data_IF_539860460781
#
_entry.id   IF_539860460781
#
_cell.length_a   1.000
_cell.length_b   1.000
_cell.length_c   1.000
_cell.angle_alpha   90.00
_cell.angle_beta   90.00
_cell.angle_gamma   90.00
#
_symmetry.space_group_name_H-M   'P 1'
#
loop_
_entity.id
_entity.type
_entity.pdbx_description
1 polymer ?
#
# COMPACT_ATOMS: atom_id res chain seq x y z
N UNK A 1 -6.61 20.43 -4.55
CA UNK A 1 -7.52 20.03 -5.88
C UNK A 1 -8.61 20.10 -5.42
N UNK A 2 -9.74 20.72 -5.71
CA UNK A 2 -11.41 20.45 -5.49
C UNK A 2 -11.59 19.28 -5.89
N UNK A 3 -12.43 18.66 -4.85
CA UNK A 3 -12.55 17.32 -5.52
C UNK A 3 -11.33 16.12 -5.44
N UNK A 4 -10.71 15.90 -4.70
CA UNK A 4 -9.40 14.82 -4.32
C UNK A 4 -10.48 13.99 -3.99
N UNK A 5 -10.85 14.47 -2.73
CA UNK A 5 -11.30 13.70 -1.51
C UNK A 5 -12.65 12.53 -2.16
N UNK A 6 -13.81 13.00 -3.27
CA UNK A 6 -14.99 12.59 -3.80
C UNK A 6 -13.80 11.41 -4.75
N UNK A 7 -12.46 11.63 -5.40
CA UNK A 7 -11.65 10.13 -6.03
C UNK A 7 -11.24 9.22 -5.17
N UNK A 8 -11.35 9.07 -3.85
CA UNK A 8 -10.59 8.06 -2.82
C UNK A 8 -11.69 7.32 -3.08
N UNK A 9 -11.45 5.52 -2.14
CA UNK A 9 -12.75 5.20 -1.72
C UNK A 9 -12.01 4.01 -0.87
N UNK A 10 -12.25 3.95 0.10
CA UNK A 10 -11.92 3.26 1.36
C UNK A 10 -12.35 1.54 1.17
N UNK A 11 -11.94 0.57 0.83
CA UNK A 11 -12.09 -0.87 1.77
C UNK A 11 -11.88 -1.41 2.92
N UNK A 12 -12.33 -1.22 4.00
CA UNK A 12 -12.37 -2.19 5.00
C UNK A 12 -12.79 -3.44 5.24
N UNK A 13 -11.76 -4.24 6.38
CA UNK A 13 -12.17 -4.97 6.41
C UNK A 13 -12.78 -6.04 7.75
N UNK A 14 -12.79 -4.51 8.24
CA UNK A 14 -13.79 -4.37 9.36
C UNK A 14 -15.20 -3.84 9.88
N UNK A 15 -16.15 -3.87 10.12
CA UNK A 15 -17.55 -3.12 10.73
C UNK A 15 -16.93 -1.94 11.24
N UNK A 16 -16.30 -1.71 12.27
CA UNK A 16 -15.96 -1.11 13.28
C UNK A 16 -15.31 0.19 12.10
N UNK A 17 -14.06 -0.05 11.67
CA UNK A 17 -13.52 0.87 10.64
C UNK A 17 -14.47 1.45 10.14
N UNK A 18 -15.23 0.54 9.15
CA UNK A 18 -16.36 1.48 8.22
C UNK A 18 -16.85 2.80 9.26
N UNK A 19 -17.78 2.13 9.85
CA UNK A 19 -18.30 3.07 11.13
C UNK A 19 -17.69 4.27 11.57
N UNK A 20 -16.09 3.63 11.90
CA UNK A 20 -15.72 5.22 12.21
C UNK A 20 -14.31 6.11 11.42
N UNK A 21 -14.53 5.65 10.29
CA UNK A 21 -14.40 6.20 9.29
C UNK A 21 -15.43 7.16 8.34
N UNK A 22 -16.72 6.54 8.79
CA UNK A 22 -18.17 7.45 8.19
C UNK A 22 -18.26 8.17 9.27
N UNK A 23 -17.95 8.30 10.46
CA UNK A 23 -18.19 9.30 11.97
C UNK A 23 -17.03 10.18 11.29
N UNK A 24 -15.70 10.13 11.26
CA UNK A 24 -14.74 11.07 10.79
C UNK A 24 -14.88 11.86 9.43
N UNK A 25 -15.19 11.36 8.28
CA UNK A 25 -14.86 11.53 7.01
C UNK A 25 -16.53 10.96 5.86
N UNK A 26 -17.45 11.15 6.40
CA UNK A 26 -18.42 10.66 5.54
C UNK A 26 -18.75 10.73 4.04
N UNK A 27 -18.15 12.08 3.45
CA UNK A 27 -17.69 12.11 2.32
C UNK A 27 -16.68 11.13 1.89
N UNK A 28 -16.17 10.27 2.22
CA UNK A 28 -15.52 9.08 1.73
C UNK A 28 -16.35 7.75 1.51
N UNK A 29 -16.19 7.58 0.42
CA UNK A 29 -17.33 6.02 -0.15
C UNK A 29 -16.63 5.01 0.68
N UNK A 30 -17.14 4.37 1.64
CA UNK A 30 -16.55 3.43 2.13
C UNK A 30 -17.01 2.27 2.04
N UNK A 31 -16.13 1.21 1.35
CA UNK A 31 -17.01 -0.22 1.29
C UNK A 31 -16.75 -1.34 2.42
N UNK A 32 -17.20 -1.87 3.22
CA UNK A 32 -16.66 -3.19 4.10
C UNK A 32 -16.94 -4.61 3.65
N UNK A 33 -16.00 -5.15 3.73
CA UNK A 33 -15.88 -6.81 3.49
C UNK A 33 -15.35 -7.29 4.35
N UNK A 34 -16.56 -7.30 5.74
CA UNK A 34 -16.49 -8.31 6.77
C UNK A 34 -15.49 -9.74 6.53
N UNK A 35 -14.28 -9.70 6.93
CA UNK A 35 -13.36 -10.63 7.27
C UNK A 35 -13.49 -11.25 8.39
N UNK A 36 -14.37 -11.55 9.45
CA UNK A 36 -14.60 -11.88 10.31
C UNK A 36 -14.76 -13.40 10.24
N UNK A 37 -15.68 -13.64 9.21
CA UNK A 37 -15.83 -15.01 8.83
C UNK A 37 -14.87 -15.78 7.72
N UNK A 38 -14.45 -15.28 7.74
CA UNK A 38 -13.16 -15.70 6.68
C UNK A 38 -11.88 -15.91 7.37
N UNK A 39 -11.43 -15.36 8.30
CA UNK A 39 -10.93 -15.31 9.50
C UNK A 39 -11.20 -16.40 10.44
N UNK A 40 -12.10 -16.45 10.83
CA UNK A 40 -12.98 -17.75 11.91
C UNK A 40 -12.77 -19.08 10.83
N UNK A 41 -12.75 -18.74 9.79
CA UNK A 41 -12.96 -20.09 9.05
C UNK A 41 -11.40 -20.76 9.02
N UNK A 42 -10.25 -19.89 9.30
CA UNK A 42 -8.74 -20.18 9.30
C UNK A 42 -8.72 -21.11 10.64
N UNK A 43 -8.05 -22.03 10.69
CA UNK A 43 -7.84 -23.29 12.00
C UNK A 43 -6.75 -22.14 12.86
N UNK A 44 -7.07 -21.78 13.80
CA UNK A 44 -6.37 -21.09 14.65
C UNK A 44 -5.22 -21.67 15.13
N UNK A 45 -5.05 -23.10 15.38
CA UNK A 45 -3.82 -23.59 15.30
C UNK A 45 -3.29 -24.14 13.87
N UNK A 46 -3.19 -23.25 13.01
CA UNK A 46 -2.42 -23.61 11.86
C UNK A 46 -1.44 -23.13 11.56
N UNK A 47 -0.37 -23.19 11.26
CA UNK A 47 1.32 -22.17 11.68
C UNK A 47 1.02 -21.47 10.76
N UNK A 48 1.72 -20.51 11.33
CA UNK A 48 1.69 -19.32 10.04
C UNK A 48 -0.48 -18.48 10.04
N UNK A 49 -0.80 -19.30 10.79
CA UNK A 49 -2.27 -18.62 10.89
C UNK A 49 -2.32 -17.07 10.40
N UNK A 50 -1.85 -16.15 11.17
CA UNK A 50 -1.77 -14.49 10.95
C UNK A 50 -1.43 -14.21 9.29
N UNK A 51 -0.15 -14.85 9.02
CA UNK A 51 0.06 -15.04 7.44
C UNK A 51 -0.52 -15.29 6.57
N UNK A 52 -1.49 -16.47 6.78
CA UNK A 52 -2.41 -17.02 5.93
C UNK A 52 -3.78 -15.88 6.13
N UNK A 53 -3.88 -15.56 6.81
CA UNK A 53 -5.22 -14.69 7.01
C UNK A 53 -4.72 -13.57 6.09
N UNK A 54 -3.32 -12.39 6.41
CA UNK A 54 -2.81 -11.51 5.58
C UNK A 54 -2.86 -11.69 4.36
N UNK A 55 -2.25 -13.31 3.90
CA UNK A 55 -2.55 -13.22 2.44
C UNK A 55 -3.97 -13.79 1.54
N UNK A 56 -5.23 -14.00 2.61
CA UNK A 56 -6.31 -14.25 1.84
C UNK A 56 -6.84 -12.03 1.28
N UNK A 57 -6.49 -11.55 2.44
CA UNK A 57 -6.52 -9.96 2.16
C UNK A 57 -5.99 -9.17 0.74
N UNK A 58 -4.52 -9.58 0.81
CA UNK A 58 -3.62 -9.48 -0.30
C UNK A 58 -4.01 -10.30 -1.58
N UNK A 59 -4.75 -11.69 -1.47
CA UNK A 59 -5.74 -12.12 -2.66
C UNK A 59 -7.07 -11.23 -3.31
N UNK A 60 -7.56 -11.00 -1.84
CA UNK A 60 -8.87 -10.22 -2.44
C UNK A 60 -8.43 -8.61 -2.66
N UNK A 61 -7.39 -8.33 -2.49
CA UNK A 61 -6.65 -6.78 -3.11
C UNK A 61 -6.51 -6.92 -4.85
N UNK A 62 -5.83 -8.18 -4.64
CA UNK A 62 -5.61 -8.37 -6.28
C UNK A 62 -6.93 -8.83 -7.12
N UNK A 63 -7.77 -9.32 -6.46
CA UNK A 63 -9.43 -9.77 -7.42
C UNK A 63 -9.64 -8.47 -7.41
N UNK A 64 -9.65 -6.99 -6.73
CA UNK A 64 -10.24 -5.96 -6.61
C UNK A 64 -9.61 -5.17 -7.80
N UNK A 65 -8.34 -5.14 -7.56
CA UNK A 65 -7.81 -4.57 -8.78
C UNK A 65 -7.57 -5.15 -10.42
N UNK A 66 -7.91 -6.51 -10.37
CA UNK A 66 -8.37 -6.86 -11.92
C UNK A 66 -9.70 -6.56 -12.08
N UNK A 67 -10.66 -6.80 -10.91
CA UNK A 67 -12.22 -5.90 -11.29
C UNK A 67 -12.31 -4.85 -11.69
N UNK A 68 -11.43 -3.60 -11.32
CA UNK A 68 -11.48 -2.02 -11.27
C UNK A 68 -10.62 -2.06 -13.22
N UNK A 69 -9.42 -2.74 -13.21
CA UNK A 69 -8.91 -2.52 -14.43
C UNK A 69 -9.87 -3.43 -15.48
N UNK A 70 -10.66 -4.44 -15.38
CA UNK A 70 -11.41 -5.14 -16.31
C UNK A 70 -12.49 -4.15 -16.57
N UNK A 71 -12.88 -2.69 -15.92
CA UNK A 71 -13.73 -2.13 -15.94
C UNK A 71 -13.82 -0.95 -16.73
N UNK A 72 -12.10 -1.10 -16.98
CA UNK A 72 -11.50 0.17 -17.53
C UNK A 72 -11.24 1.30 -16.74
N UNK A 73 -11.06 1.43 -15.36
CA UNK A 73 -10.76 2.07 -14.38
C UNK A 73 -9.30 2.31 -14.39
N UNK A 74 -8.60 3.13 -13.99
CA UNK A 74 -7.05 3.29 -13.93
C UNK A 74 -7.26 3.53 -12.30
N UNK A 75 -6.17 3.07 -11.66
CA UNK A 75 -6.22 3.33 -9.98
C UNK A 75 -5.11 3.76 -10.16
N UNK A 76 -5.17 4.33 -8.40
CA UNK A 76 -4.14 3.87 -7.54
C UNK A 76 -4.50 3.11 -6.38
N UNK A 77 -3.56 2.07 -5.43
CA UNK A 77 -3.81 1.42 -4.37
C UNK A 77 -2.64 1.73 -3.37
N UNK A 78 -3.50 1.60 -2.54
CA UNK A 78 -2.31 1.85 -1.03
C UNK A 78 -2.69 1.57 0.14
N UNK A 79 -1.85 0.91 0.61
CA UNK A 79 -2.05 0.30 1.94
C UNK A 79 -2.22 1.48 3.45
N UNK A 80 -2.62 1.31 4.48
CA UNK A 80 -3.54 2.05 5.37
C UNK A 80 -2.62 3.35 5.94
N UNK A 81 -1.03 2.41 6.18
CA UNK A 81 0.25 3.22 7.04
C UNK A 81 1.39 3.47 6.11
N UNK A 82 0.36 4.44 5.50
CA UNK A 82 0.96 5.36 4.49
C UNK A 82 0.73 7.16 4.59
N UNK A 83 1.60 7.96 4.67
CA UNK A 83 1.45 9.19 5.42
C UNK A 83 1.83 9.75 3.83
N UNK A 84 1.13 10.67 3.91
CA UNK A 84 1.12 11.60 2.47
C UNK A 84 1.88 12.92 2.87
N UNK A 85 3.26 13.54 2.38
CA UNK A 85 3.78 14.50 2.69
C UNK A 85 3.66 15.60 1.95
N UNK A 86 2.95 15.45 0.29
CA UNK A 86 2.71 16.16 -0.59
C UNK A 86 1.39 15.63 -1.21
N UNK A 87 0.83 16.77 -1.88
CA UNK A 87 0.44 16.10 -3.24
C UNK A 87 0.16 14.97 -3.79
N UNK A 88 -0.23 14.22 -4.06
CA UNK A 88 -0.08 12.85 -4.79
C UNK A 88 0.05 13.12 -6.33
N UNK A 89 -0.56 14.38 -6.76
CA UNK A 89 0.36 14.61 -8.11
C UNK A 89 1.52 15.49 -8.46
N UNK A 90 1.84 15.64 -7.54
CA UNK A 90 3.52 16.14 -7.54
C UNK A 90 4.57 14.76 -8.37
N UNK A 91 3.85 13.83 -8.03
CA UNK A 91 4.88 12.39 -8.62
C UNK A 91 5.20 12.67 -10.02
N UNK A 92 4.11 13.43 -10.11
CA UNK A 92 3.60 13.48 -11.87
C UNK A 92 3.80 11.83 -12.83
N UNK A 93 3.05 10.88 -12.47
CA UNK A 93 3.48 9.53 -12.66
C UNK A 93 3.33 9.76 -14.65
N UNK A 94 1.82 9.71 -14.77
CA UNK A 94 1.67 10.36 -16.51
C UNK A 94 2.78 10.81 -17.17
N UNK A 95 3.27 11.96 -17.15
CA UNK A 95 4.68 12.05 -17.57
C UNK A 95 5.62 11.66 -17.62
N UNK A 96 6.02 10.77 -16.33
CA UNK A 96 7.26 10.26 -16.70
C UNK A 96 7.12 8.80 -16.81
N UNK A 97 6.09 7.86 -16.56
CA UNK A 97 6.06 6.29 -17.89
C UNK A 97 4.90 6.79 -18.22
N UNK A 98 4.57 6.98 -19.34
CA UNK A 98 3.84 7.28 -20.72
C UNK A 98 3.12 6.01 -20.78
N UNK A 99 4.52 5.19 -21.02
CA UNK A 99 4.41 2.98 -21.62
C UNK A 99 3.79 2.33 -20.73
N UNK A 100 4.16 2.56 -19.33
CA UNK A 100 4.14 1.67 -18.02
C UNK A 100 2.48 1.44 -17.73
N UNK A 101 2.45 0.30 -17.95
CA UNK A 101 1.12 -0.09 -17.42
C UNK A 101 0.61 -0.08 -15.68
N UNK A 102 1.87 -0.88 -14.92
CA UNK A 102 1.87 -0.80 -13.76
C UNK A 102 2.95 -0.18 -12.98
N UNK A 103 2.81 0.75 -12.04
CA UNK A 103 4.31 1.31 -11.98
C UNK A 103 4.69 1.12 -10.08
N UNK A 104 5.37 0.45 -9.79
CA UNK A 104 5.24 0.34 -8.43
C UNK A 104 5.67 0.97 -7.39
N UNK A 105 5.73 1.02 -6.14
CA UNK A 105 6.92 1.19 -5.05
C UNK A 105 8.29 0.19 -5.03
N UNK A 106 8.89 0.36 -4.31
CA UNK A 106 9.65 -0.55 -4.24
C UNK A 106 10.46 -0.31 -2.54
N UNK A 107 10.85 -1.56 -2.43
CA UNK A 107 11.30 -1.95 -0.87
C UNK A 107 12.99 -1.34 -0.44
N UNK A 108 13.17 -0.93 0.61
CA UNK A 108 14.45 -0.32 0.92
C UNK A 108 14.79 1.08 0.71
N UNK A 109 15.61 1.20 1.37
CA UNK A 109 16.63 2.90 1.60
C UNK A 109 17.94 2.90 0.83
N UNK A 110 17.88 3.88 -0.31
CA UNK A 110 19.27 4.12 -1.23
C UNK A 110 20.28 4.27 -0.15
N UNK A 111 20.32 4.90 1.32
CA UNK A 111 21.43 5.06 2.26
C UNK A 111 22.05 3.75 2.59
N UNK A 112 21.26 2.94 2.33
CA UNK A 112 21.79 1.30 3.36
C UNK A 112 22.05 0.16 1.81
N UNK A 113 23.03 -0.10 2.18
CA UNK A 113 23.85 -0.84 0.99
C UNK A 113 23.27 -2.20 0.57
N UNK A 114 22.68 -2.86 1.98
CA UNK A 114 22.01 -3.99 1.81
C UNK A 114 20.92 -4.48 0.91
N UNK A 115 20.12 -3.04 0.84
CA UNK A 115 18.76 -2.95 -0.33
C UNK A 115 19.24 -3.25 -1.53
N UNK A 116 20.86 -2.19 -2.18
CA UNK A 116 21.12 -2.27 -3.03
C UNK A 116 21.71 -3.51 -3.86
N UNK A 117 22.13 -4.30 -2.76
CA UNK A 117 22.99 -5.18 -2.85
C UNK A 117 21.99 -7.17 -3.06
N UNK A 118 20.95 -6.74 -2.31
CA UNK A 118 20.54 -7.89 -2.02
C UNK A 118 19.26 -8.23 -2.49
N UNK A 119 18.19 -6.49 -2.62
CA UNK A 119 16.96 -6.16 -3.17
C UNK A 119 16.71 -5.36 -4.21
N UNK A 120 17.48 -5.57 -5.14
CA UNK A 120 17.80 -4.33 -6.27
C UNK A 120 16.32 -4.39 -7.07
N UNK A 121 15.68 -3.53 -7.02
CA UNK A 121 14.20 -3.03 -7.50
C UNK A 121 13.16 -4.35 -6.90
N UNK A 122 13.25 -5.18 -6.03
CA UNK A 122 12.23 -5.82 -5.23
C UNK A 122 10.91 -4.47 -4.90
N UNK A 123 9.59 -4.97 -5.45
CA UNK A 123 8.81 -4.27 -5.53
C UNK A 123 7.98 -4.67 -3.79
N UNK A 124 8.10 -3.24 -3.44
CA UNK A 124 6.89 -3.32 -2.19
C UNK A 124 6.06 -3.76 -1.89
N UNK A 125 5.05 -3.29 -3.14
CA UNK A 125 3.33 -3.46 -3.39
C UNK A 125 2.50 -2.67 -2.26
N UNK A 126 3.31 -1.96 -1.40
CA UNK A 126 2.46 -0.93 -0.06
C UNK A 126 1.46 0.17 -1.30
N UNK A 127 1.97 0.65 -2.07
CA UNK A 127 1.61 1.97 -3.00
C UNK A 127 1.77 1.45 -4.47
N UNK A 128 1.13 1.37 -5.25
CA UNK A 128 1.21 1.65 -6.77
C UNK A 128 0.04 2.21 -7.99
N UNK A 129 0.44 2.10 -8.99
CA UNK A 129 -0.28 2.63 -10.09
C UNK A 129 -0.40 2.20 -11.00
N UNK A 130 -2.11 1.48 -11.40
CA UNK A 130 -2.43 0.75 -12.61
C UNK A 130 -3.38 1.72 -13.90
N UNK A 131 -2.68 1.33 -14.50
CA UNK A 131 -3.61 1.59 -16.02
C UNK A 131 -4.37 0.65 -16.60
N UNK A 132 -5.11 0.66 -16.50
CA UNK A 132 -6.61 -0.15 -17.05
C UNK A 132 -6.35 -0.58 -18.56
N UNK A 133 -6.30 -2.15 -18.49
CA UNK A 133 -5.99 -2.48 -20.13
C UNK A 133 -6.25 -4.39 -19.71
N UNK A 134 -6.46 -5.27 -20.76
CA UNK A 134 -6.52 -6.33 -20.96
C UNK A 134 -5.14 -6.91 -19.88
N UNK A 135 -4.35 -6.37 -19.93
CA UNK A 135 -2.90 -7.09 -19.55
C UNK A 135 -3.18 -7.02 -18.20
N UNK A 136 -3.04 -5.61 -17.73
CA UNK A 136 -3.22 -5.57 -16.09
C UNK A 136 -4.49 -6.28 -15.47
N UNK A 137 -5.50 -6.60 -16.58
CA UNK A 137 -6.51 -7.53 -15.47
C UNK A 137 -5.73 -8.75 -15.29
N UNK A 138 -5.18 -9.92 -16.32
CA UNK A 138 -4.21 -10.94 -16.72
C UNK A 138 -3.19 -10.89 -15.67
N UNK A 139 -2.23 -9.81 -15.14
CA UNK A 139 -1.52 -9.83 -14.04
C UNK A 139 -2.20 -9.84 -12.62
N UNK A 140 -2.81 -8.95 -12.18
CA UNK A 140 -3.95 -9.66 -11.16
C UNK A 140 -4.33 -10.90 -10.98
N UNK A 141 -4.93 -11.24 -11.89
CA UNK A 141 -5.49 -12.56 -11.80
C UNK A 141 -4.73 -13.70 -12.11
N UNK A 142 -3.63 -13.52 -12.35
CA UNK A 142 -2.37 -14.01 -12.18
C UNK A 142 -1.77 -14.22 -10.30
N UNK A 143 -1.34 -12.89 -9.77
CA UNK A 143 -1.43 -12.71 -8.79
C UNK A 143 -2.30 -12.98 -7.61
N UNK A 144 -3.42 -13.08 -7.62
CA UNK A 144 -4.42 -13.98 -7.05
C UNK A 144 -4.31 -15.53 -7.21
N UNK A 145 -4.20 -15.84 -8.60
CA UNK A 145 -3.89 -17.08 -8.79
C UNK A 145 -2.77 -18.19 -8.01
N UNK A 146 -1.77 -17.36 -8.21
CA UNK A 146 -0.27 -18.10 -7.70
C UNK A 146 -0.24 -18.24 -6.04
N UNK A 147 -0.83 -16.89 -5.26
CA UNK A 147 -1.65 -17.19 -3.65
C UNK A 147 -2.47 -17.73 -3.36
N UNK A 148 -3.55 -18.58 -4.27
CA UNK A 148 -4.32 -19.80 -3.71
C UNK A 148 -3.36 -21.08 -3.98
N UNK A 149 -2.04 -21.04 -4.37
CA UNK A 149 -1.65 -22.64 -4.22
C UNK A 149 -0.12 -21.90 -3.63
N UNK A 150 0.37 -21.22 -3.49
CA UNK A 150 1.82 -20.89 -2.70
C UNK A 150 1.38 -19.76 -1.61
N UNK A 151 2.39 -19.91 -0.25
CA UNK A 151 2.13 -19.46 0.92
C UNK A 151 3.74 -18.22 0.52
N UNK A 152 2.78 -17.35 0.03
CA UNK A 152 3.89 -16.12 -0.33
C UNK A 152 3.01 -14.54 -0.22
N UNK A 153 4.25 -13.48 -0.19
CA UNK A 153 3.52 -12.15 -0.11
C UNK A 153 2.96 -11.77 -1.51
N UNK A 154 2.16 -10.89 -2.15
CA UNK A 154 1.93 -10.19 -3.16
C UNK A 154 3.50 -9.90 -3.61
N UNK A 155 4.03 -9.06 -3.12
CA UNK A 155 4.82 -8.08 -3.43
C UNK A 155 6.00 -8.64 -4.44
N UNK A 156 6.19 -10.18 -3.69
CA UNK A 156 7.28 -11.54 -4.09
C UNK A 156 6.16 -11.82 -5.44
N UNK A 157 5.14 -11.81 -5.58
CA UNK A 157 4.63 -12.58 -7.18
C UNK A 157 4.61 -11.40 -8.07
N UNK A 158 4.54 -10.39 -7.64
CA UNK A 158 4.55 -8.76 -8.03
C UNK A 158 5.75 -8.55 -9.19
N UNK A 159 6.71 -8.92 -8.13
CA UNK A 159 7.75 -8.24 -8.22
C UNK A 159 8.68 -9.48 -9.70
N UNK A 160 8.01 -10.88 -9.47
CA UNK A 160 8.46 -12.30 -10.17
C UNK A 160 7.88 -11.90 -11.95
N UNK A 161 6.35 -11.50 -11.68
CA UNK A 161 5.56 -11.18 -12.89
C UNK A 161 6.43 -9.81 -13.96
N UNK A 162 6.51 -8.85 -13.30
CA UNK A 162 7.32 -7.91 -13.29
C UNK A 162 8.95 -8.20 -14.38
N UNK A 163 8.98 -9.14 -14.32
CA UNK A 163 10.26 -9.98 -15.04
C UNK A 163 9.95 -9.68 -16.79
N UNK A 164 8.40 -10.13 -16.49
CA UNK A 164 8.12 -10.46 -17.72
C UNK A 164 7.75 -9.20 -18.77
N UNK A 165 8.24 -8.43 -20.25
CA UNK A 165 8.15 -7.07 -20.53
C UNK A 165 6.80 -6.62 -20.83
N UNK A 166 5.87 -7.88 -21.36
CA UNK A 166 4.24 -7.63 -21.24
C UNK A 166 4.04 -6.64 -20.74
N UNK A 167 4.26 -7.20 -19.30
CA UNK A 167 3.40 -5.89 -18.65
C UNK A 167 3.93 -4.54 -18.41
N UNK A 168 4.45 -4.64 -18.65
CA UNK A 168 5.27 -3.34 -19.25
C UNK A 168 5.23 -2.63 -17.15
N UNK A 169 6.52 -3.25 -16.77
CA UNK A 169 6.07 -2.35 -14.85
C UNK A 169 7.36 -1.53 -15.11
N UNK A 170 6.79 -0.60 -14.29
CA UNK A 170 8.13 0.75 -13.96
C UNK A 170 7.92 0.80 -12.10
N UNK A 171 9.05 1.24 -11.84
CA UNK A 171 9.57 1.46 -10.69
C UNK A 171 9.93 2.95 -10.20
N UNK A 172 9.00 3.04 -9.30
CA UNK A 172 9.13 4.45 -8.54
C UNK A 172 10.33 4.45 -7.98
N UNK A 173 11.04 5.93 -8.38
CA UNK A 173 12.27 5.72 -7.29
C UNK A 173 11.89 6.07 -5.83
N UNK A 174 12.72 5.62 -4.54
CA UNK A 174 12.55 5.90 -3.12
C UNK A 174 12.26 7.29 -2.76
N UNK A 175 12.91 8.21 -3.23
CA UNK A 175 12.74 9.71 -3.29
C UNK A 175 11.76 10.67 -3.59
N UNK A 176 10.81 9.11 -4.38
CA UNK A 176 9.39 9.99 -4.55
C UNK A 176 8.42 9.17 -3.68
N UNK A 177 8.46 7.41 -3.58
CA UNK A 177 7.78 6.58 -2.55
C UNK A 177 9.07 5.95 -1.84
N UNK A 178 8.64 6.23 -0.50
CA UNK A 178 9.67 4.59 0.47
C UNK A 178 8.81 4.66 0.84
N UNK A 179 8.38 2.55 0.91
CA UNK A 179 7.60 1.97 1.46
C UNK A 179 8.22 1.19 2.36
N UNK A 180 9.08 1.06 2.64
CA UNK A 180 9.64 0.98 4.05
C UNK A 180 10.93 1.29 3.88
N UNK A 181 11.53 1.52 5.46
CA UNK A 181 12.79 2.14 5.89
C UNK A 181 13.21 2.91 5.52
N UNK A 182 12.19 4.13 5.58
CA UNK A 182 12.69 5.57 5.27
C UNK A 182 13.38 6.22 6.83
N UNK A 183 12.73 5.83 7.91
CA UNK A 183 13.32 5.73 8.88
C UNK A 183 14.70 5.10 9.42
N UNK A 184 15.53 4.46 8.54
CA UNK A 184 16.73 3.98 8.83
C UNK A 184 17.64 4.70 7.89
N UNK A 185 17.09 6.21 7.16
CA UNK A 185 18.64 6.74 6.93
C UNK A 185 18.47 8.30 7.26
N UNK A 186 19.23 9.24 7.06
CA UNK A 186 19.32 10.45 7.65
C UNK A 186 18.04 11.28 6.93
N UNK A 187 16.93 10.61 6.20
CA UNK A 187 16.18 11.89 6.30
C UNK A 187 16.24 13.09 5.28
N UNK A 188 17.40 13.38 4.67
CA UNK A 188 17.47 14.57 4.19
C UNK A 188 16.91 14.80 2.82
N UNK A 189 16.04 14.09 1.90
CA UNK A 189 15.05 13.37 1.09
C UNK A 189 13.56 13.25 1.60
N UNK A 190 12.07 14.09 1.79
CA UNK A 190 11.45 13.24 2.19
C UNK A 190 10.52 13.27 0.94
N UNK A 191 10.12 12.10 0.81
CA UNK A 191 9.41 11.72 -0.28
C UNK A 191 8.06 11.87 0.06
N UNK A 192 7.35 12.04 -1.32
CA UNK A 192 5.51 12.69 -1.56
C UNK A 192 5.15 11.42 -0.52
N UNK A 193 5.27 10.42 -0.87
CA UNK A 193 4.12 9.60 0.15
C UNK A 193 5.62 8.54 0.91
N UNK A 194 5.42 8.17 2.32
CA UNK A 194 6.30 7.19 3.24
C UNK A 194 4.58 6.17 3.80
N UNK A 195 5.76 5.05 3.32
CA UNK A 195 4.38 3.80 4.09
C UNK A 195 5.93 3.57 5.61
N UNK A 196 5.02 3.43 6.61
CA UNK A 196 5.26 3.01 7.91
C UNK A 196 5.46 1.98 8.17
N UNK A 197 6.29 0.82 7.01
CA UNK A 197 6.93 0.02 7.82
C UNK A 197 8.46 -0.34 8.03
N UNK A 198 8.53 -0.66 9.08
CA UNK A 198 9.51 -0.56 9.59
C UNK A 198 9.93 -2.19 10.62
N UNK A 199 11.16 -2.89 10.16
CA UNK A 199 11.68 -3.88 11.14
C UNK A 199 12.16 -3.60 12.66
N UNK A 200 11.39 -2.66 12.96
CA UNK A 200 11.56 -1.93 14.58
C UNK A 200 10.30 -3.01 15.28
N UNK A 201 10.89 -3.21 16.62
CA UNK A 201 10.04 -4.20 17.83
C UNK A 201 9.05 -2.86 18.05
N UNK A 202 8.77 -1.39 17.43
CA UNK A 202 7.98 -0.80 18.35
C UNK A 202 7.09 -0.85 17.48
N UNK A 203 5.39 -0.53 18.50
CA UNK A 203 4.73 -0.18 17.87
C UNK A 203 4.88 1.00 16.74
N UNK A 204 3.86 1.08 16.40
CA UNK A 204 3.90 2.27 14.68
C UNK A 204 3.61 3.89 15.54
N UNK A 205 2.84 4.09 16.92
CA UNK A 205 2.57 4.77 17.11
C UNK A 205 3.78 5.45 18.40
N UNK A 206 4.39 4.87 18.55
CA UNK A 206 5.51 5.07 19.43
C UNK A 206 7.06 5.68 18.51
N UNK A 207 6.97 4.46 17.32
CA UNK A 207 7.90 4.79 16.21
C UNK A 207 7.51 6.64 15.82
N UNK A 208 6.16 7.13 15.03
CA UNK A 208 6.02 8.34 15.34
C UNK A 208 6.26 9.00 16.54
N UNK A 209 6.52 8.91 17.59
CA UNK A 209 6.88 9.71 18.79
C UNK A 209 8.17 9.78 19.15
N UNK A 210 8.59 8.86 19.05
CA UNK A 210 10.39 8.73 18.93
C UNK A 210 10.55 10.12 17.87
N UNK A 211 10.00 10.13 16.72
CA UNK A 211 10.55 10.46 15.07
C UNK A 211 9.88 11.97 15.26
N UNK A 212 9.59 12.35 16.39
CA UNK A 212 8.99 13.72 16.45
C UNK A 212 7.84 13.95 15.73
N UNK A 213 6.79 12.74 15.58
CA UNK A 213 5.44 13.15 14.65
C UNK A 213 4.59 14.27 15.96
N UNK A 214 4.23 15.23 15.02
CA UNK A 214 2.88 16.05 16.06
C UNK A 214 1.49 15.65 15.47
N UNK A 215 0.44 15.30 16.21
CA UNK A 215 -0.47 14.84 15.96
C UNK A 215 -1.70 15.96 16.54
N UNK A 216 -2.76 16.13 15.44
CA UNK A 216 -3.96 17.16 15.72
C UNK A 216 -4.64 16.30 17.03
N UNK A 217 -5.18 17.34 17.36
CA UNK A 217 -5.84 17.09 18.72
C UNK A 217 -7.40 17.60 18.27
N UNK A 218 -8.37 17.19 18.92
CA UNK A 218 -9.59 17.23 18.50
C UNK A 218 -10.35 19.38 18.55
N UNK A 219 -9.02 19.55 19.47
CA UNK A 219 -9.72 21.56 19.49
C UNK A 219 -8.32 22.37 18.02
N UNK A 220 -8.15 21.41 17.08
CA UNK A 220 -7.26 21.78 16.17
C UNK A 220 -5.74 22.10 16.64
N UNK A 221 -5.52 21.99 17.32
CA UNK A 221 -3.80 22.13 18.08
C UNK A 221 -2.78 20.86 17.41
N UNK A 222 -1.72 21.21 17.82
CA UNK A 222 -1.05 20.24 17.25
C UNK A 222 0.30 19.26 18.65
N UNK A 223 0.09 18.75 18.87
CA UNK A 223 1.37 18.45 20.07
C UNK A 223 1.71 17.17 19.62
N UNK A 224 3.04 16.23 20.57
CA UNK A 224 3.61 15.00 19.78
C UNK A 224 2.94 13.76 21.20
N UNK A 225 1.80 14.84 22.16
CA UNK A 225 1.08 13.99 22.87
C UNK A 225 0.20 13.33 22.68
N UNK A 226 -0.44 13.66 21.89
CA UNK A 226 -2.40 13.60 21.29
C UNK A 226 -1.79 12.64 20.09
N UNK A 227 -2.78 11.38 20.99
CA UNK A 227 -2.89 10.21 20.29
C UNK A 227 -4.15 9.45 20.61
N UNK A 228 -5.26 10.57 19.97
CA UNK A 228 -6.09 9.87 20.01
C UNK A 228 -6.21 10.15 18.41
N UNK A 229 -6.39 8.77 17.51
CA UNK A 229 -6.88 8.83 15.74
C UNK A 229 -8.42 8.17 16.77
#
# INVERSE_FOLDING_TARGET
MPNSIKRLAVVSFDPETEKELNRLHPEIPTVSLDFSAVRSAVPEDLENHRYVVYQLILMLRSHIAAVLSSRGISFWSMQQDSIWTENFVSMNVEQHYPDSLLIFDTVGNDQVSIFQKKMPGWICGSTFFVRASPVTVDFFKKVALIMTRRQSPDSSIMTYLCGAPCYKCAKLPRWVISSSNFFMGNRNVTPVIIQVDHESKLPKMELFKRENFLFVNDDGTCNASATKI
#
